data_IF_765753474279
#
_entry.id   IF_765753474279
#
_cell.length_a   1.000
_cell.length_b   1.000
_cell.length_c   1.000
_cell.angle_alpha   90.00
_cell.angle_beta   90.00
_cell.angle_gamma   90.00
#
_symmetry.space_group_name_H-M   'P 1'
#
loop_
_entity.id
_entity.type
_entity.pdbx_description
1 polymer ?
#
# COMPACT_ATOMS: atom_id res chain seq x y z
N UNK A 1 -0.08 11.81 11.16
CA UNK A 1 0.44 10.71 11.56
C UNK A 1 2.10 10.34 11.07
N UNK A 2 2.78 10.02 11.45
CA UNK A 2 4.10 9.79 11.17
C UNK A 2 4.11 8.29 10.53
N UNK A 3 5.21 7.56 9.82
CA UNK A 3 5.38 6.56 8.86
C UNK A 3 5.27 5.09 10.03
N UNK A 4 6.17 5.60 10.98
CA UNK A 4 5.89 4.54 12.63
C UNK A 4 4.17 3.86 12.83
N UNK A 5 3.22 5.18 13.19
CA UNK A 5 1.97 4.95 13.11
C UNK A 5 1.19 4.42 12.38
N UNK A 6 2.01 4.62 10.94
CA UNK A 6 1.24 3.86 10.04
C UNK A 6 1.53 2.60 9.82
N UNK A 7 2.71 2.37 10.14
CA UNK A 7 2.56 0.69 10.30
C UNK A 7 2.19 -0.27 11.26
N UNK A 8 2.43 0.85 12.55
CA UNK A 8 1.32 0.17 13.82
C UNK A 8 -0.28 0.46 13.67
N UNK A 9 -0.63 0.91 12.82
CA UNK A 9 -2.42 0.99 12.73
C UNK A 9 -2.50 -0.41 11.61
N UNK A 10 -1.50 -0.54 10.79
CA UNK A 10 -1.35 -1.90 9.80
C UNK A 10 -1.32 -2.96 10.32
N UNK A 11 -0.65 -2.75 11.02
CA UNK A 11 0.07 -4.45 12.15
C UNK A 11 -1.21 -4.90 13.17
N UNK A 12 -1.92 -3.29 13.59
CA UNK A 12 -3.56 -3.96 14.30
C UNK A 12 -4.49 -4.51 13.61
N UNK A 13 -4.54 -4.38 12.25
CA UNK A 13 -5.64 -4.73 11.44
C UNK A 13 -5.31 -7.00 11.36
N UNK A 14 -6.29 -7.66 11.41
CA UNK A 14 -5.91 -8.53 11.46
C UNK A 14 -5.53 -9.21 9.76
N UNK A 15 -4.42 -9.66 9.49
CA UNK A 15 -4.02 -10.36 8.29
C UNK A 15 -4.27 -11.57 8.29
N UNK A 16 -4.55 -12.23 7.06
CA UNK A 16 -4.64 -14.14 6.66
C UNK A 16 -2.65 -14.39 6.93
N UNK A 17 -1.68 -13.37 6.46
CA UNK A 17 -0.89 -13.62 6.56
C UNK A 17 0.46 -12.37 6.49
N UNK A 18 1.12 -12.28 7.76
CA UNK A 18 2.76 -11.27 7.85
C UNK A 18 3.62 -12.31 7.00
N UNK A 19 3.93 -11.01 5.86
CA UNK A 19 4.80 -11.26 5.14
C UNK A 19 6.25 -10.31 5.83
N UNK A 20 6.21 -9.56 5.82
CA UNK A 20 7.22 -8.69 6.63
C UNK A 20 6.91 -7.77 7.59
N UNK A 21 7.60 -7.36 8.42
CA UNK A 21 7.35 -6.05 9.53
C UNK A 21 8.29 -5.59 10.04
N UNK A 22 8.89 -4.73 8.70
CA UNK A 22 10.06 -3.96 8.94
C UNK A 22 10.21 -2.29 9.19
N UNK A 23 11.36 -2.11 9.99
CA UNK A 23 11.09 -0.04 10.11
C UNK A 23 10.82 0.27 8.75
N UNK A 24 11.23 0.33 7.53
CA UNK A 24 11.23 0.92 6.44
C UNK A 24 10.07 -0.01 5.72
N UNK A 25 9.95 -1.12 5.90
CA UNK A 25 9.12 -2.76 4.59
C UNK A 25 7.97 -3.29 5.75
N UNK A 26 6.72 -2.83 4.92
CA UNK A 26 5.62 -3.88 5.62
C UNK A 26 5.03 -4.79 4.35
N UNK A 27 4.59 -6.08 4.83
CA UNK A 27 3.96 -6.55 3.69
C UNK A 27 3.10 -7.83 4.50
N UNK A 28 1.68 -7.79 4.02
CA UNK A 28 0.65 -8.77 4.80
C UNK A 28 0.26 -8.71 3.73
N UNK A 29 -0.83 -9.76 4.24
CA UNK A 29 -2.19 -10.60 2.93
C UNK A 29 -3.20 -10.20 3.68
N UNK A 30 -4.50 -9.21 3.41
CA UNK A 30 -6.12 -8.76 4.01
C UNK A 30 -6.42 -9.36 3.37
N UNK A 31 -7.93 -10.09 3.85
CA UNK A 31 -9.03 -10.21 3.09
C UNK A 31 -9.74 -9.17 2.94
N UNK A 32 -10.83 -9.15 1.34
CA UNK A 32 -11.42 -8.11 1.01
C UNK A 32 -12.36 -7.49 2.62
N UNK A 33 -12.50 -7.96 3.62
CA UNK A 33 -13.43 -7.43 4.94
C UNK A 33 -12.48 -6.77 5.71
N UNK A 34 -11.45 -6.45 5.74
CA UNK A 34 -10.44 -5.67 6.39
C UNK A 34 -9.95 -4.68 5.68
N UNK A 35 -10.18 -4.88 4.34
CA UNK A 35 -9.35 -3.17 3.27
C UNK A 35 -10.19 -2.15 3.82
N UNK A 36 -11.21 -1.49 4.39
CA UNK A 36 -11.77 -0.50 4.76
C UNK A 36 -10.71 -0.10 6.10
N UNK A 37 -10.73 -0.57 6.49
CA UNK A 37 -9.86 0.09 7.55
C UNK A 37 -8.12 0.37 7.10
N UNK A 38 -7.90 -0.69 6.14
CA UNK A 38 -6.75 -0.25 5.82
C UNK A 38 -6.24 0.68 4.82
N UNK A 39 -7.61 0.99 4.02
CA UNK A 39 -7.53 1.97 3.55
C UNK A 39 -7.92 3.16 4.29
N UNK A 40 -8.48 3.35 5.23
CA UNK A 40 -8.77 4.31 6.12
C UNK A 40 -7.00 4.44 6.42
N UNK A 41 -6.43 3.53 6.87
CA UNK A 41 -5.33 3.83 7.93
C UNK A 41 -4.18 4.38 6.45
N UNK A 42 -4.34 3.95 5.48
CA UNK A 42 -3.34 4.03 4.49
C UNK A 42 -3.42 5.77 4.00
N UNK A 43 -4.80 6.40 3.90
CA UNK A 43 -5.05 7.68 3.33
C UNK A 43 -5.17 8.88 4.63
N UNK A 44 -5.26 8.10 6.00
CA UNK A 44 -4.82 9.19 6.82
C UNK A 44 -3.67 9.43 6.99
N UNK A 45 -2.56 8.89 6.35
CA UNK A 45 -0.97 9.07 6.11
C UNK A 45 -0.87 9.98 5.04
N UNK A 46 -1.01 9.32 3.77
CA UNK A 46 -0.57 9.39 2.72
C UNK A 46 -1.76 10.87 1.67
N UNK A 47 -2.91 10.82 2.18
CA UNK A 47 -4.21 11.32 1.50
C UNK A 47 -4.56 10.40 0.48
N UNK A 48 -5.27 11.19 -0.91
CA UNK A 48 -6.13 10.32 -1.50
C UNK A 48 -4.58 9.23 -2.51
N UNK A 49 -5.16 8.16 -2.99
CA UNK A 49 -4.32 7.31 -3.78
C UNK A 49 -3.98 8.08 -4.78
N UNK A 50 -2.69 8.37 -5.33
CA UNK A 50 -2.19 8.53 -6.31
C UNK A 50 -2.73 7.56 -7.96
N UNK A 51 -2.67 6.46 -7.37
CA UNK A 51 -3.62 6.13 -8.57
C UNK A 51 -5.22 4.72 -8.04
N UNK A 52 -5.70 5.15 -8.03
CA UNK A 52 -7.07 3.99 -7.53
C UNK A 52 -7.22 3.05 -8.86
N UNK A 53 -8.02 2.20 -7.71
CA UNK A 53 -8.13 0.61 -8.34
C UNK A 53 -9.16 1.25 -9.60
N UNK A 54 -9.19 0.55 -10.85
CA UNK A 54 -10.40 0.72 -11.81
C UNK A 54 -9.91 1.75 -13.02
N UNK A 55 -8.77 2.38 -11.82
CA UNK A 55 -8.27 3.70 -13.16
C UNK A 55 -6.96 3.35 -13.86
N UNK A 56 -6.68 3.66 -15.51
CA UNK A 56 -5.40 3.31 -15.40
C UNK A 56 -4.17 4.16 -14.73
N UNK A 57 -3.34 3.54 -14.65
CA UNK A 57 -2.11 4.40 -14.24
C UNK A 57 -1.46 5.09 -15.24
N UNK A 58 -1.37 5.98 -14.44
CA UNK A 58 0.03 7.56 -14.81
C UNK A 58 1.26 6.63 -15.35
N UNK A 59 1.91 7.88 -16.35
CA UNK A 59 3.30 7.16 -16.28
C UNK A 59 3.94 7.18 -15.11
N UNK A 60 3.99 8.05 -14.35
CA UNK A 60 4.71 8.06 -12.71
C UNK A 60 4.09 7.41 -12.00
N UNK A 61 2.87 6.51 -12.16
CA UNK A 61 2.90 5.55 -11.28
C UNK A 61 3.00 4.40 -11.82
N UNK A 62 3.15 4.03 -13.00
CA UNK A 62 3.96 2.74 -13.71
C UNK A 62 5.85 2.76 -13.57
N UNK A 63 6.26 4.21 -13.45
CA UNK A 63 7.64 4.24 -13.06
C UNK A 63 8.05 4.08 -11.48
N UNK A 64 7.17 4.42 -10.76
CA UNK A 64 7.37 3.78 -9.28
C UNK A 64 7.18 2.44 -9.13
N UNK A 65 6.00 2.12 -9.87
CA UNK A 65 5.42 0.75 -9.47
C UNK A 65 6.01 -0.50 -9.84
N UNK A 66 7.04 0.03 -10.98
CA UNK A 66 8.14 -0.73 -11.61
C UNK A 66 9.29 -1.50 -11.48
N UNK A 67 9.76 -1.04 -9.88
CA UNK A 67 10.28 -1.73 -9.22
C UNK A 67 10.34 -2.51 -8.13
N UNK A 68 8.59 -2.93 -8.40
CA UNK A 68 7.93 -3.56 -7.12
C UNK A 68 7.21 -4.32 -7.23
N UNK A 69 7.33 -4.92 -8.91
CA UNK A 69 6.52 -6.00 -9.45
C UNK A 69 5.78 -5.15 -10.64
N UNK A 70 5.67 -4.18 -10.73
CA UNK A 70 5.00 -3.66 -11.68
C UNK A 70 3.54 -2.98 -11.22
N UNK A 71 2.52 -2.36 -11.75
CA UNK A 71 1.16 -1.37 -12.02
C UNK A 71 0.31 -2.25 -12.67
N UNK A 72 -1.20 -2.70 -12.48
CA UNK A 72 -2.26 -3.52 -12.81
C UNK A 72 -3.32 -2.15 -12.37
N UNK A 73 -4.49 -2.40 -13.81
CA UNK A 73 -5.56 -1.95 -13.14
C UNK A 73 -6.09 -1.76 -12.37
N UNK A 74 -6.49 -2.99 -11.46
CA UNK A 74 -6.81 -3.79 -10.54
C UNK A 74 -6.46 -2.81 -8.96
N UNK A 75 -4.86 -2.61 -9.29
CA UNK A 75 -4.04 -2.39 -8.30
C UNK A 75 -4.85 -0.62 -7.87
N UNK A 76 -4.39 -0.40 -6.54
CA UNK A 76 -4.35 0.70 -5.71
C UNK A 76 -2.87 1.55 -5.06
N UNK A 77 -1.81 2.47 -5.91
CA UNK A 77 -1.09 3.19 -5.35
C UNK A 77 -1.39 4.27 -4.57
N UNK A 78 -0.64 4.60 -3.62
CA UNK A 78 -0.58 5.48 -2.90
C UNK A 78 0.81 6.16 -2.94
N UNK A 79 1.12 7.42 -2.92
CA UNK A 79 2.81 7.90 -2.69
C UNK A 79 2.77 9.45 -1.98
N UNK A 80 3.72 9.09 -0.87
CA UNK A 80 3.85 10.94 -0.32
C UNK A 80 5.32 10.98 -0.18
N UNK A 81 5.56 12.19 -0.21
CA UNK A 81 7.20 12.55 -0.14
C UNK A 81 7.77 12.92 1.28
N UNK A 82 8.48 13.07 2.23
CA UNK A 82 8.73 12.74 3.26
C UNK A 82 10.16 13.66 3.11
N UNK A 83 10.71 14.60 3.91
CA UNK A 83 11.77 15.06 4.39
C UNK A 83 13.44 14.37 3.62
N UNK A 84 13.28 12.60 4.42
CA UNK A 84 14.09 11.69 3.95
C UNK A 84 13.88 10.71 2.65
N UNK A 85 12.94 10.78 2.01
CA UNK A 85 12.57 10.32 0.78
C UNK A 85 11.44 10.13 -0.26
N UNK A 86 10.72 9.28 -0.04
CA UNK A 86 9.77 8.99 -0.66
C UNK A 86 9.01 7.48 0.15
N UNK A 87 7.83 7.76 0.53
CA UNK A 87 7.16 6.46 1.30
C UNK A 87 5.88 6.13 -0.30
N UNK A 88 5.60 4.94 0.05
CA UNK A 88 4.78 4.23 -0.71
C UNK A 88 3.76 3.15 -0.21
N UNK A 89 2.79 2.62 -0.84
CA UNK A 89 1.91 1.69 -0.61
C UNK A 89 1.06 1.15 -1.73
N UNK A 90 1.28 -0.10 -1.51
CA UNK A 90 0.57 -0.65 -2.96
C UNK A 90 -0.62 -1.93 -2.65
N UNK A 91 -1.37 -1.57 -3.57
CA UNK A 91 -2.72 -2.56 -3.03
C UNK A 91 -2.77 -3.59 -4.23
N UNK A 92 -2.37 -5.02 -4.16
CA UNK A 92 -2.61 -5.74 -5.09
C UNK A 92 -3.70 -7.01 -4.58
N UNK A 93 -4.94 -6.39 -5.35
CA UNK A 93 -5.96 -7.60 -5.32
C UNK A 93 -5.44 -9.25 -6.11
N UNK A 94 -5.75 -9.83 -5.59
CA UNK A 94 -5.74 -11.20 -5.97
C UNK A 94 -7.09 -11.26 -7.10
N UNK A 95 -6.57 -12.50 -8.03
CA UNK A 95 -6.88 -12.50 -8.98
C UNK A 95 -8.58 -13.29 -8.76
N UNK A 96 -8.51 -14.11 -7.40
CA UNK A 96 -9.98 -14.52 -6.40
C UNK A 96 -10.64 -13.67 -6.12
N UNK A 97 -10.34 -11.84 -5.90
CA UNK A 97 -11.30 -11.41 -5.17
C UNK A 97 -11.38 -11.23 -3.92
N UNK A 98 -10.54 -12.44 -3.22
CA UNK A 98 -11.04 -12.49 -1.86
C UNK A 98 -9.81 -11.97 -0.97
N UNK A 99 -8.61 -11.50 -1.78
CA UNK A 99 -7.26 -11.24 -0.60
C UNK A 99 -6.57 -10.23 -1.71
N UNK A 100 -5.76 -9.32 -0.64
CA UNK A 100 -5.15 -8.33 -1.12
C UNK A 100 -4.03 -8.03 -0.73
N UNK A 101 -2.73 -8.20 -1.30
CA UNK A 101 -1.39 -8.35 -1.10
C UNK A 101 -1.16 -6.72 -0.49
N UNK A 102 -0.62 -6.08 0.45
CA UNK A 102 -0.76 -4.84 0.70
C UNK A 102 1.18 -4.67 1.16
N UNK A 103 1.90 -3.99 0.10
CA UNK A 103 2.95 -3.53 0.91
C UNK A 103 3.20 -1.76 1.34
N UNK A 104 3.89 -1.60 1.87
CA UNK A 104 4.22 -0.15 2.31
C UNK A 104 5.63 -0.28 2.34
N UNK A 105 6.35 0.65 1.93
CA UNK A 105 7.85 1.09 2.13
C UNK A 105 8.35 2.54 2.22
N UNK A 106 9.62 2.67 2.75
CA UNK A 106 9.65 3.95 2.99
C UNK A 106 11.72 3.80 1.77
N UNK A 107 11.49 4.56 0.72
CA UNK A 107 12.87 4.67 -0.26
C UNK A 107 13.60 6.10 0.28
N UNK A 108 14.99 5.74 0.56
CA UNK A 108 15.92 7.05 1.26
C UNK A 108 16.99 6.79 0.08
#
# INVERSE_FOLDING_TARGET
MIFEELLLSLKNIPAEESRAALPAYFEAVFTLEHMPAVRASLEAYFGAALKPAGVPASIDAVKIAKAYGGIQTGQTLYAGSCAEGADRAFLWPWGNGLAVTVKVLREQ
#
